data_IF_677447091770
#
_entry.id   IF_677447091770
#
_cell.length_a   1.000
_cell.length_b   1.000
_cell.length_c   1.000
_cell.angle_alpha   90.00
_cell.angle_beta   90.00
_cell.angle_gamma   90.00
#
_symmetry.space_group_name_H-M   'P 1'
#
loop_
_entity.id
_entity.type
_entity.pdbx_description
1 polymer ?
#
# COMPACT_ATOMS: atom_id res chain seq x y z
N UNK A 1 15.45 -8.42 -5.52
CA UNK A 1 14.70 -8.68 -6.55
C UNK A 1 13.78 -6.98 -6.65
N UNK A 2 13.62 -6.46 -5.82
CA UNK A 2 13.15 -4.65 -6.31
C UNK A 2 13.62 -3.96 -6.88
N UNK A 3 15.58 -4.21 -6.73
CA UNK A 3 16.39 -3.39 -7.06
C UNK A 3 16.89 -4.37 -8.35
N UNK A 4 16.11 -4.83 -9.48
CA UNK A 4 16.90 -5.71 -10.28
C UNK A 4 17.84 -6.86 -10.49
N UNK A 5 18.04 -6.61 -8.94
CA UNK A 5 19.09 -7.87 -8.37
C UNK A 5 18.01 -9.92 -8.72
N UNK A 6 18.86 -10.30 -9.09
CA UNK A 6 18.60 -11.96 -8.79
C UNK A 6 18.69 -12.35 -7.30
N UNK A 7 17.36 -12.29 -6.17
CA UNK A 7 17.60 -12.73 -4.99
C UNK A 7 17.99 -14.42 -4.60
N UNK A 8 19.04 -15.18 -3.64
CA UNK A 8 19.23 -16.06 -3.93
C UNK A 8 18.03 -17.13 -3.77
N UNK A 9 16.75 -16.70 -3.20
CA UNK A 9 15.77 -17.29 -3.51
C UNK A 9 14.06 -16.47 -3.55
N UNK A 10 13.36 -16.84 -3.62
CA UNK A 10 12.13 -15.94 -4.00
C UNK A 10 12.02 -14.96 -2.26
N UNK A 11 12.18 -13.34 -2.43
CA UNK A 11 12.09 -12.90 -1.11
C UNK A 11 10.01 -13.20 -0.79
N UNK A 12 9.82 -13.27 0.14
CA UNK A 12 8.52 -13.09 0.87
C UNK A 12 7.84 -12.20 2.41
N UNK A 13 6.99 -11.57 1.92
CA UNK A 13 6.79 -10.60 2.84
C UNK A 13 4.94 -10.94 2.65
N UNK A 14 4.78 -10.38 3.83
CA UNK A 14 3.09 -9.81 4.25
C UNK A 14 2.61 -8.90 4.28
N UNK A 15 1.24 -8.30 3.02
CA UNK A 15 1.00 -6.94 3.40
C UNK A 15 0.36 -6.56 4.03
N UNK A 16 -0.45 -7.49 5.24
CA UNK A 16 -0.82 -7.06 6.45
C UNK A 16 -0.69 -8.66 7.40
N UNK A 17 1.38 -7.76 7.86
CA UNK A 17 1.90 -8.40 8.72
C UNK A 17 1.12 -8.20 9.83
N UNK A 18 1.13 -7.38 10.50
CA UNK A 18 0.62 -6.63 11.78
C UNK A 18 -0.88 -6.40 12.12
N UNK A 19 -1.73 -7.22 12.72
CA UNK A 19 -2.91 -6.93 12.98
C UNK A 19 -3.39 -8.40 14.18
N UNK A 20 -5.20 -8.02 13.77
CA UNK A 20 -5.89 -8.86 15.13
C UNK A 20 -5.69 -10.30 14.98
N UNK A 21 -5.26 -10.77 14.47
CA UNK A 21 -4.86 -12.32 14.41
C UNK A 21 -3.57 -12.55 15.70
N UNK A 22 -2.77 -11.19 15.49
CA UNK A 22 -1.53 -11.60 16.59
C UNK A 22 -1.92 -11.56 18.20
N UNK A 23 -1.95 -12.21 18.84
CA UNK A 23 -2.56 -11.87 20.63
C UNK A 23 -1.76 -11.05 21.07
N UNK A 24 0.10 -10.74 20.41
CA UNK A 24 0.73 -9.65 21.21
C UNK A 24 -0.09 -8.24 21.04
N UNK A 25 0.22 -8.10 19.33
CA UNK A 25 -0.51 -7.18 18.92
C UNK A 25 -1.95 -6.78 19.68
N UNK A 26 -3.03 -7.26 19.54
CA UNK A 26 -3.83 -7.57 20.76
C UNK A 26 -3.93 -6.78 22.12
N UNK A 27 -2.78 -7.17 22.87
CA UNK A 27 -2.23 -6.99 24.30
C UNK A 27 -1.61 -5.53 24.35
N UNK A 28 -0.74 -4.68 22.98
CA UNK A 28 -0.38 -3.47 22.93
C UNK A 28 -1.09 -2.88 22.74
N UNK A 29 -2.00 -2.94 22.32
CA UNK A 29 -3.47 -2.16 21.23
C UNK A 29 -4.63 -2.45 22.34
N UNK A 30 -4.23 -2.97 23.31
CA UNK A 30 -5.78 -2.50 24.39
C UNK A 30 -5.75 -0.77 24.81
N UNK A 31 -6.90 -0.51 24.53
CA UNK A 31 -7.44 0.98 25.30
C UNK A 31 -6.47 1.73 24.23
N UNK A 32 -6.25 1.86 23.56
CA UNK A 32 -5.27 2.53 22.41
C UNK A 32 -5.78 3.05 20.83
N UNK A 33 -6.63 4.14 20.57
CA UNK A 33 -6.98 3.75 19.02
C UNK A 33 -6.10 3.81 18.23
N UNK A 34 -6.49 3.22 16.76
CA UNK A 34 -5.25 2.71 15.69
C UNK A 34 -4.81 3.98 15.23
N UNK A 35 -5.01 4.96 15.02
CA UNK A 35 -4.09 6.12 14.72
C UNK A 35 -3.25 6.67 15.74
N UNK A 36 -3.69 6.71 17.12
CA UNK A 36 -3.09 7.13 18.21
C UNK A 36 -1.79 6.26 18.45
N UNK A 37 -1.62 4.67 17.78
CA UNK A 37 -0.14 4.21 18.17
C UNK A 37 0.15 4.35 17.10
N UNK A 38 -0.24 5.27 15.94
CA UNK A 38 0.59 5.49 14.94
C UNK A 38 1.88 6.62 15.13
N UNK A 39 2.01 7.48 16.01
CA UNK A 39 2.41 8.44 16.52
C UNK A 39 3.03 8.21 17.92
N UNK A 40 2.88 7.48 18.35
CA UNK A 40 3.75 5.93 19.43
C UNK A 40 5.33 5.59 19.06
N UNK A 41 6.30 5.76 18.75
CA UNK A 41 7.77 5.45 18.02
C UNK A 41 7.94 4.18 18.53
N UNK A 42 7.93 3.49 19.89
CA UNK A 42 7.88 2.83 20.29
C UNK A 42 6.93 1.42 20.11
N UNK A 43 5.55 2.04 20.17
CA UNK A 43 4.83 0.95 19.99
C UNK A 43 4.48 0.91 18.26
N UNK A 44 4.86 2.06 17.75
CA UNK A 44 4.61 1.47 16.34
C UNK A 44 5.91 0.65 16.23
N UNK A 45 7.33 0.69 16.49
CA UNK A 45 8.48 -0.16 16.12
C UNK A 45 7.50 -1.57 16.41
N UNK A 46 7.38 -1.64 18.09
CA UNK A 46 6.73 -2.98 18.49
C UNK A 46 6.21 -3.54 17.72
N UNK A 47 4.76 -2.96 16.78
CA UNK A 47 3.59 -3.70 16.51
C UNK A 47 4.04 -4.27 14.81
N UNK A 48 5.30 -3.26 14.38
CA UNK A 48 5.98 -3.71 13.27
C UNK A 48 6.87 -4.69 13.21
N UNK A 49 7.43 -5.06 14.32
CA UNK A 49 8.31 -6.02 14.52
C UNK A 49 7.73 -7.38 15.33
N UNK A 50 6.56 -7.66 15.32
CA UNK A 50 5.87 -8.48 15.95
C UNK A 50 5.68 -9.77 14.92
N UNK A 51 4.86 -9.30 13.73
CA UNK A 51 5.29 -10.10 12.54
C UNK A 51 6.29 -10.97 12.16
N UNK A 52 7.58 -10.11 12.06
CA UNK A 52 8.49 -10.40 11.46
C UNK A 52 9.04 -11.43 12.52
N UNK A 53 9.34 -11.11 13.77
CA UNK A 53 10.05 -12.07 14.81
C UNK A 53 8.94 -13.24 14.90
N UNK A 54 7.97 -13.57 14.03
CA UNK A 54 6.93 -14.97 14.20
C UNK A 54 6.93 -15.45 12.92
N UNK A 55 6.82 -14.34 11.80
CA UNK A 55 6.91 -15.05 10.67
C UNK A 55 8.10 -15.64 9.83
N UNK A 56 9.43 -15.26 10.08
CA UNK A 56 10.42 -15.15 9.63
C UNK A 56 10.56 -14.35 7.91
N UNK A 57 9.62 -13.27 8.24
CA UNK A 57 9.63 -12.76 6.65
C UNK A 57 10.94 -11.63 6.04
N UNK A 58 11.43 -11.73 4.91
CA UNK A 58 12.30 -11.00 4.41
C UNK A 58 12.28 -9.57 4.10
N UNK A 59 10.74 -9.09 4.87
CA UNK A 59 10.79 -7.71 4.99
C UNK A 59 9.46 -7.18 6.01
N UNK A 60 9.24 -6.67 6.70
CA UNK A 60 8.84 -5.75 7.36
C UNK A 60 7.98 -4.76 6.77
N UNK A 61 6.79 -4.65 6.86
CA UNK A 61 5.73 -3.15 6.37
C UNK A 61 5.70 -2.70 7.98
N UNK A 62 5.96 -1.13 7.37
CA UNK A 62 5.49 -0.08 8.28
C UNK A 62 3.99 -0.46 9.11
N UNK A 63 4.26 -0.54 10.24
CA UNK A 63 2.73 -0.34 11.28
C UNK A 63 2.36 1.19 11.13
N UNK A 64 1.14 1.36 10.07
CA UNK A 64 0.81 2.84 10.11
C UNK A 64 -0.62 2.54 9.22
N UNK A 65 -1.00 3.99 8.51
CA UNK A 65 -1.95 3.62 7.94
C UNK A 65 -2.27 5.32 6.91
N UNK A 66 -3.03 4.81 5.65
CA UNK A 66 -2.61 5.55 4.41
C UNK A 66 -3.48 6.89 4.94
N UNK A 67 -4.02 6.96 5.69
CA UNK A 67 -4.68 8.29 6.67
C UNK A 67 -3.93 9.59 7.19
N UNK A 68 -2.75 8.47 7.66
CA UNK A 68 -1.78 9.32 8.87
C UNK A 68 -1.13 10.64 8.26
N UNK A 69 -0.66 11.24 7.05
CA UNK A 69 -0.66 12.29 7.10
C UNK A 69 -1.81 13.42 6.67
N UNK A 70 -3.05 12.83 6.39
CA UNK A 70 -3.53 13.56 6.62
C UNK A 70 -4.25 13.99 8.29
N UNK A 71 -4.36 12.91 8.99
CA UNK A 71 -3.95 13.38 10.66
C UNK A 71 -3.09 14.45 11.36
N UNK A 72 -2.20 14.12 10.41
CA UNK A 72 -0.75 14.72 10.84
C UNK A 72 -0.88 16.57 10.36
N UNK A 73 -1.56 16.51 9.41
CA UNK A 73 -1.97 18.09 9.21
C UNK A 73 -3.02 18.82 9.46
N UNK A 74 -3.65 17.83 10.36
CA UNK A 74 -5.19 18.25 11.33
C UNK A 74 -5.80 18.07 10.75
N UNK A 75 -6.14 17.08 10.07
CA UNK A 75 -7.73 16.91 9.60
C UNK A 75 -8.63 16.23 10.77
N UNK A 76 -9.81 16.04 11.05
CA UNK A 76 -10.43 15.77 12.07
C UNK A 76 -11.19 14.07 11.06
N UNK A 77 -10.16 13.66 11.69
CA UNK A 77 -10.43 11.69 10.73
C UNK A 77 -9.72 10.61 11.97
N UNK A 78 -10.60 9.78 11.83
CA UNK A 78 -11.10 8.61 12.88
C UNK A 78 -10.71 7.50 12.58
N UNK A 79 -10.27 6.17 12.83
CA UNK A 79 -10.31 4.88 12.24
C UNK A 79 -11.26 4.57 13.54
N UNK A 80 -12.33 4.20 12.90
CA UNK A 80 -14.02 3.64 13.24
C UNK A 80 -13.95 2.20 13.17
N UNK A 81 -13.77 1.11 14.50
CA UNK A 81 -13.88 -0.18 14.52
C UNK A 81 -15.09 -0.63 13.60
N UNK A 82 -14.68 -1.92 13.12
CA UNK A 82 -15.84 -2.23 11.79
C UNK A 82 -15.98 -1.27 10.74
N UNK A 83 -15.92 -0.03 10.87
CA UNK A 83 -16.17 0.64 9.80
C UNK A 83 -14.90 1.31 8.62
N UNK A 84 -13.87 1.63 9.72
CA UNK A 84 -12.94 2.10 9.14
C UNK A 84 -12.24 3.93 9.29
N UNK A 85 -11.78 4.55 8.36
CA UNK A 85 -11.49 5.71 7.76
C UNK A 85 -12.82 6.57 8.20
N UNK A 86 -13.06 7.85 8.71
CA UNK A 86 -14.44 8.20 8.67
C UNK A 86 -13.65 10.00 8.82
N UNK A 87 -13.96 10.77 7.99
CA UNK A 87 -13.53 11.97 7.83
C UNK A 87 -15.22 13.20 7.71
N UNK A 88 -14.57 13.48 9.56
CA UNK A 88 -15.64 14.63 9.74
C UNK A 88 -16.31 15.86 8.80
N UNK A 89 -15.35 15.98 8.20
CA UNK A 89 -15.43 17.00 7.22
C UNK A 89 -15.00 16.83 5.69
N UNK A 90 -16.28 16.15 5.31
CA UNK A 90 -16.10 15.19 3.74
C UNK A 90 -15.84 16.74 2.92
N UNK A 91 -15.31 16.55 1.67
CA UNK A 91 -15.10 17.69 0.84
C UNK A 91 -16.05 17.48 -0.13
N UNK A 92 -16.56 18.76 -0.14
CA UNK A 92 -17.94 18.50 -1.34
C UNK A 92 -17.73 19.42 -2.16
N UNK A 93 -16.84 21.35 -2.48
CA UNK A 93 -16.86 22.09 -2.90
C UNK A 93 -15.62 22.60 -2.77
N UNK A 94 -15.33 23.50 -4.04
CA UNK A 94 -14.06 23.86 -4.56
C UNK A 94 -13.60 24.91 -2.93
N UNK A 95 -14.10 25.61 -2.38
CA UNK A 95 -14.04 25.81 -1.09
C UNK A 95 -13.15 24.99 0.09
N UNK A 96 -13.97 23.69 0.30
CA UNK A 96 -13.13 22.58 0.56
C UNK A 96 -11.80 22.64 0.84
N UNK A 97 -11.67 22.17 -0.82
CA UNK A 97 -10.26 21.93 -0.92
C UNK A 97 -9.58 23.12 -0.94
N UNK A 98 -9.85 24.49 -0.88
CA UNK A 98 -8.77 25.12 -0.72
C UNK A 98 -8.46 25.46 0.86
N UNK A 99 -9.08 25.00 1.46
CA UNK A 99 -9.52 24.52 3.30
C UNK A 99 -8.53 23.86 3.73
N UNK A 100 -8.57 22.86 2.88
CA UNK A 100 -7.68 21.40 2.77
C UNK A 100 -6.33 21.68 3.21
N UNK A 101 -6.03 21.78 5.45
CA UNK A 101 -4.45 21.27 5.23
C UNK A 101 -3.70 20.62 4.44
N UNK A 102 -2.29 21.23 4.53
CA UNK A 102 -1.44 20.95 4.01
C UNK A 102 -0.18 19.78 4.98
N UNK A 103 0.20 18.66 4.83
CA UNK A 103 1.62 18.23 5.94
C UNK A 103 2.53 19.69 5.27
N UNK A 104 3.17 19.98 6.10
CA UNK A 104 4.51 20.97 5.93
C UNK A 104 5.87 20.90 6.31
N UNK A 105 5.63 19.43 6.96
CA UNK A 105 6.58 19.53 7.83
C UNK A 105 6.77 17.85 8.22
N UNK A 106 7.58 17.14 8.67
CA UNK A 106 8.41 15.68 9.05
C UNK A 106 7.29 15.13 10.00
N UNK A 107 6.80 13.69 9.83
CA UNK A 107 6.06 13.55 11.43
C UNK A 107 7.27 12.72 12.13
N UNK A 108 7.56 13.29 13.22
CA UNK A 108 8.68 12.76 13.49
C UNK A 108 8.20 11.87 14.62
N UNK A 109 7.37 11.69 15.10
CA UNK A 109 7.02 10.17 15.70
C UNK A 109 6.93 8.88 14.45
N UNK A 110 6.87 9.19 13.79
CA UNK A 110 6.74 7.90 12.68
C UNK A 110 8.61 7.37 11.94
N UNK A 111 8.97 8.78 12.29
CA UNK A 111 10.46 8.63 11.90
C UNK A 111 11.00 8.53 12.72
N UNK A 112 10.93 8.27 13.70
CA UNK A 112 11.85 7.58 15.34
C UNK A 112 11.26 6.38 15.20
N UNK A 113 10.31 6.30 15.04
CA UNK A 113 9.82 4.54 14.99
C UNK A 113 10.32 3.69 14.12
N UNK A 114 10.51 4.10 12.75
CA UNK A 114 11.48 3.58 11.91
C UNK A 114 12.96 3.59 12.38
N UNK A 115 13.38 4.43 12.80
CA UNK A 115 15.06 4.65 13.32
C UNK A 115 15.22 3.22 14.43
N UNK A 116 13.95 3.28 15.17
CA UNK A 116 13.54 2.01 16.26
C UNK A 116 14.03 0.20 15.66
N UNK A 117 12.93 0.37 14.27
CA UNK A 117 12.38 -0.57 14.00
C UNK A 117 13.67 -1.29 13.44
N UNK A 118 14.57 -0.13 12.58
CA UNK A 118 15.91 -0.24 11.79
C UNK A 118 17.39 -0.82 12.91
N UNK A 119 17.14 -0.37 13.89
CA UNK A 119 18.00 -0.78 14.99
C UNK A 119 17.72 -2.29 15.14
N UNK A 120 16.57 -2.87 14.87
CA UNK A 120 16.01 -4.39 15.45
C UNK A 120 16.04 -5.03 14.28
N UNK A 121 16.01 -4.68 13.15
CA UNK A 121 15.87 -5.80 11.68
C UNK A 121 17.21 -6.36 11.61
N UNK A 122 17.56 -7.27 10.69
CA UNK A 122 19.14 -7.87 10.16
C UNK A 122 19.39 -7.45 8.92
N UNK A 123 20.34 -7.60 8.73
CA UNK A 123 20.94 -7.15 7.54
C UNK A 123 19.96 -7.50 6.21
N UNK A 124 19.66 -8.38 6.47
CA UNK A 124 18.85 -9.44 5.40
C UNK A 124 17.68 -9.49 5.43
N UNK A 125 17.02 -8.83 6.06
CA UNK A 125 15.37 -7.83 6.54
C UNK A 125 15.15 -6.55 5.97
N UNK A 126 14.07 -6.21 5.28
CA UNK A 126 13.96 -4.82 4.33
C UNK A 126 12.98 -4.03 5.32
N UNK A 127 13.02 -3.23 5.59
CA UNK A 127 11.89 -2.01 5.73
C UNK A 127 11.21 -1.35 4.49
N UNK A 128 9.81 -1.91 4.63
CA UNK A 128 8.99 -0.45 3.12
C UNK A 128 7.81 -0.34 4.30
N UNK A 129 8.63 1.14 3.84
CA UNK A 129 7.68 2.34 3.93
C UNK A 129 6.02 2.14 2.80
N UNK A 130 5.40 2.96 3.73
CA UNK A 130 4.54 3.16 2.26
C UNK A 130 3.01 4.36 2.49
N UNK A 131 2.94 4.80 1.48
CA UNK A 131 1.29 5.90 1.42
C UNK A 131 0.47 5.89 0.79
N UNK A 132 -1.14 5.90 0.67
CA UNK A 132 -2.06 5.96 0.42
C UNK A 132 -1.82 6.93 -1.13
N UNK A 133 -2.46 6.53 -2.27
CA UNK A 133 -2.21 7.04 -3.62
C UNK A 133 -3.27 7.83 -3.95
N UNK A 134 -3.27 8.78 -4.52
CA UNK A 134 -4.21 9.77 -4.35
C UNK A 134 -5.67 9.80 -4.33
N UNK A 135 -5.75 8.84 -5.72
CA UNK A 135 -7.58 8.41 -5.88
C UNK A 135 -8.07 8.10 -4.55
N UNK A 136 -7.29 7.09 -3.73
CA UNK A 136 -8.02 6.24 -2.54
C UNK A 136 -7.98 7.44 -1.47
N UNK A 137 -6.63 8.03 -1.28
CA UNK A 137 -7.13 9.31 -0.35
C UNK A 137 -7.94 10.60 -0.85
N UNK A 138 -8.23 10.93 -1.72
CA UNK A 138 -9.36 11.53 -2.30
C UNK A 138 -10.89 11.30 -2.23
N UNK A 139 -11.01 9.88 -2.69
CA UNK A 139 -12.06 8.89 -2.35
C UNK A 139 -12.54 9.00 -0.61
N UNK A 140 -11.47 9.32 0.17
CA UNK A 140 -11.73 9.07 1.86
C UNK A 140 -12.60 10.20 1.63
N UNK A 141 -11.66 11.50 1.32
CA UNK A 141 -12.29 12.45 1.79
C UNK A 141 -13.56 13.09 1.35
N UNK A 142 -13.90 12.88 -0.25
CA UNK A 142 -15.14 12.85 -0.62
C UNK A 142 -16.20 12.28 -0.26
N UNK A 143 -16.30 10.97 -0.24
CA UNK A 143 -16.86 10.00 0.42
C UNK A 143 -17.60 10.18 1.97
N UNK A 144 -16.56 10.73 2.93
CA UNK A 144 -16.34 10.94 4.14
C UNK A 144 -15.87 9.47 5.04
N UNK A 145 -15.73 8.60 4.19
CA UNK A 145 -15.62 7.40 4.55
C UNK A 145 -15.28 6.05 3.81
N UNK A 146 -15.70 4.71 3.91
CA UNK A 146 -15.72 3.93 2.97
C UNK A 146 -16.90 3.80 2.09
N UNK A 147 -16.81 3.85 1.08
CA UNK A 147 -17.89 3.47 0.46
C UNK A 147 -17.99 2.55 -0.66
N UNK A 148 -18.66 1.61 -1.24
CA UNK A 148 -18.75 0.36 -1.93
C UNK A 148 -18.38 0.85 -3.57
N UNK A 149 -19.30 1.88 -4.37
CA UNK A 149 -18.88 2.36 -5.65
C UNK A 149 -18.62 3.87 -5.41
N UNK A 150 -18.02 4.07 -5.20
CA UNK A 150 -17.70 6.01 -5.02
C UNK A 150 -18.16 6.78 -5.67
N UNK A 151 -19.64 6.60 -5.64
CA UNK A 151 -20.47 7.30 -6.44
C UNK A 151 -20.17 8.89 -6.19
N UNK A 152 -20.00 9.23 -5.36
CA UNK A 152 -19.55 11.06 -5.07
C UNK A 152 -18.20 11.73 -5.85
N UNK A 153 -17.32 10.37 -5.38
CA UNK A 153 -15.85 10.71 -6.08
C UNK A 153 -15.93 10.71 -7.38
N UNK A 154 -16.83 9.78 -7.77
CA UNK A 154 -16.92 9.53 -9.52
C UNK A 154 -17.63 10.82 -10.20
N UNK A 155 -18.61 11.24 -9.40
CA UNK A 155 -19.37 12.15 -9.73
C UNK A 155 -18.36 13.82 -9.35
N UNK A 156 -18.04 13.86 -8.83
CA UNK A 156 -16.90 15.24 -9.16
C UNK A 156 -15.98 14.79 -9.64
N UNK A 157 -15.39 13.78 -10.30
CA UNK A 157 -14.48 13.89 -11.16
C UNK A 157 -14.73 14.44 -12.73
N UNK A 158 -16.06 13.74 -12.84
CA UNK A 158 -16.75 14.19 -13.98
C UNK A 158 -17.79 15.46 -14.04
N UNK A 159 -18.20 15.80 -13.10
CA UNK A 159 -19.09 16.67 -13.15
C UNK A 159 -18.50 18.15 -12.84
N UNK A 160 -17.25 18.08 -11.84
CA UNK A 160 -16.49 19.12 -11.33
C UNK A 160 -14.70 19.11 -11.39
N UNK A 161 -14.74 18.56 -12.64
CA UNK A 161 -13.43 18.69 -12.95
C UNK A 161 -11.91 18.92 -12.54
N UNK A 162 -12.60 20.56 -12.30
CA UNK A 162 -11.01 21.59 -12.25
C UNK A 162 -11.26 21.07 -10.20
N UNK A 163 -12.10 21.16 -10.00
CA UNK A 163 -12.29 20.72 -8.71
C UNK A 163 -11.66 19.59 -7.88
N UNK A 164 -11.64 18.67 -9.03
CA UNK A 164 -11.42 17.05 -8.48
C UNK A 164 -9.39 17.26 -8.89
N UNK A 165 -9.18 18.24 -9.81
CA UNK A 165 -7.47 18.66 -10.16
C UNK A 165 -7.40 19.06 -9.23
N UNK A 166 -7.51 20.46 -8.53
CA UNK A 166 -7.37 20.89 -7.27
C UNK A 166 -7.07 20.11 -6.18
N UNK A 167 -8.12 19.54 -5.90
CA UNK A 167 -8.19 18.48 -4.66
C UNK A 167 -6.82 17.32 -5.41
N UNK A 168 -6.57 16.46 -5.87
CA UNK A 168 -5.63 16.01 -6.25
C UNK A 168 -3.93 16.94 -6.22
N UNK A 169 -4.25 18.05 -6.66
CA UNK A 169 -2.47 18.64 -7.07
C UNK A 169 -2.38 18.87 -5.19
N UNK A 170 -3.19 19.22 -4.46
CA UNK A 170 -3.41 19.88 -3.22
C UNK A 170 -3.06 18.97 -2.07
N UNK A 171 -3.57 17.27 -2.31
CA UNK A 171 -2.97 15.83 -1.78
C UNK A 171 -1.74 15.52 -2.41
N UNK A 172 -1.18 15.90 -3.40
CA UNK A 172 0.01 15.29 -4.04
C UNK A 172 1.11 15.88 -2.89
N UNK A 173 1.63 17.00 -2.50
CA UNK A 173 2.63 17.54 -1.52
C UNK A 173 2.64 16.86 0.01
N UNK A 174 1.41 16.75 0.46
CA UNK A 174 1.30 15.80 1.54
C UNK A 174 1.23 14.19 2.04
N UNK A 175 1.24 13.49 0.42
CA UNK A 175 1.90 12.86 0.28
C UNK A 175 3.04 12.53 0.14
N UNK A 176 3.55 13.59 -0.55
CA UNK A 176 5.58 12.86 -0.45
C UNK A 176 6.01 14.19 0.43
N UNK A 177 5.48 14.68 1.42
CA UNK A 177 6.32 15.36 2.48
C UNK A 177 6.09 13.63 3.32
N UNK A 178 4.80 13.11 3.34
CA UNK A 178 4.91 11.74 4.83
C UNK A 178 5.91 10.98 4.02
N UNK A 179 6.12 10.52 2.66
CA UNK A 179 7.07 9.72 1.91
C UNK A 179 8.44 10.02 2.23
N UNK A 180 8.68 11.17 2.18
CA UNK A 180 9.92 11.43 2.65
C UNK A 180 10.42 11.58 3.86
N UNK A 181 9.64 12.08 5.24
CA UNK A 181 9.61 11.61 6.84
C UNK A 181 9.92 10.32 6.30
N UNK A 182 9.74 9.25 6.05
CA UNK A 182 9.80 7.79 5.81
C UNK A 182 11.52 7.34 5.23
N UNK A 183 11.72 7.79 4.47
CA UNK A 183 12.81 7.67 3.24
C UNK A 183 13.89 8.45 4.21
N UNK A 184 13.77 9.59 4.59
CA UNK A 184 14.96 10.29 5.13
C UNK A 184 15.35 9.42 6.71
N UNK A 185 14.63 8.81 6.93
CA UNK A 185 14.43 7.83 8.07
C UNK A 185 14.87 6.51 8.16
N UNK A 186 15.23 6.16 6.66
CA UNK A 186 16.00 5.38 5.95
C UNK A 186 15.12 4.10 5.68
N UNK A 187 14.14 3.98 5.29
CA UNK A 187 13.24 2.71 4.78
C UNK A 187 13.52 2.36 3.49
N UNK A 188 13.78 1.31 2.92
CA UNK A 188 14.82 0.18 2.07
C UNK A 188 13.48 0.36 0.78
N UNK A 189 12.50 -0.01 1.07
CA UNK A 189 11.54 0.37 -0.57
C UNK A 189 10.14 1.06 0.37
N UNK A 190 9.31 1.67 -1.05
CA UNK A 190 8.09 2.12 -0.43
C UNK A 190 7.19 1.53 -0.99
N UNK A 191 5.77 1.69 -1.35
CA UNK A 191 4.57 1.14 -1.92
C UNK A 191 3.25 2.15 -1.49
N UNK A 192 2.84 2.43 -2.95
CA UNK A 192 2.06 3.15 -2.70
C UNK A 192 0.43 2.03 -3.30
N UNK A 193 0.07 2.62 -2.03
CA UNK A 193 -1.62 1.58 -1.76
C UNK A 193 -2.69 2.33 -2.60
N UNK A 194 -3.17 2.22 -3.89
CA UNK A 194 -3.72 2.29 -4.71
C UNK A 194 -5.63 2.00 -4.76
N UNK A 195 -5.71 1.17 -3.01
CA UNK A 195 -6.89 0.41 -2.77
C UNK A 195 -8.21 0.58 -3.53
N UNK A 196 -8.61 1.64 -4.06
CA UNK A 196 -10.02 2.10 -4.51
C UNK A 196 -9.52 2.11 -6.03
N UNK A 197 -8.37 1.88 -7.02
CA UNK A 197 -8.45 2.30 -8.13
C UNK A 197 -9.61 1.37 -8.94
N UNK A 198 -9.43 0.19 -8.77
CA UNK A 198 -10.17 -0.94 -9.57
C UNK A 198 -11.24 -1.05 -9.38
N UNK A 199 -12.02 0.43 -8.68
CA UNK A 199 -13.40 0.69 -9.56
C UNK A 199 -13.20 2.23 -10.46
N UNK A 200 -12.39 2.49 -11.38
CA UNK A 200 -12.45 3.13 -12.08
C UNK A 200 -12.07 2.74 -13.55
N UNK A 201 -12.37 2.97 -14.58
CA UNK A 201 -12.14 2.44 -16.28
C UNK A 201 -10.56 3.14 -16.12
N UNK A 202 -10.20 2.20 -17.71
CA UNK A 202 -8.68 2.69 -17.86
C UNK A 202 -8.75 4.54 -17.99
N UNK A 203 -10.12 4.59 -19.03
CA UNK A 203 -9.71 6.00 -19.55
C UNK A 203 -9.59 6.55 -18.65
N UNK A 204 -10.66 6.76 -17.23
CA UNK A 204 -10.40 7.75 -15.76
C UNK A 204 -9.56 7.78 -15.46
N UNK A 205 -8.84 6.23 -15.11
CA UNK A 205 -7.23 6.45 -14.29
C UNK A 205 -6.57 7.35 -15.25
N UNK A 206 -6.49 7.20 -16.68
CA UNK A 206 -5.22 7.89 -17.19
C UNK A 206 -5.79 9.00 -17.20
N UNK A 207 -7.10 10.36 -17.33
CA UNK A 207 -7.15 11.42 -17.17
C UNK A 207 -6.90 11.66 -15.41
N UNK A 208 -7.86 11.31 -14.83
CA UNK A 208 -7.58 11.45 -13.93
C UNK A 208 -6.79 11.67 -12.22
N UNK A 209 -6.44 10.12 -12.29
CA UNK A 209 -5.20 9.88 -11.37
C UNK A 209 -4.15 9.77 -12.02
N UNK A 210 -3.65 8.78 -12.95
CA UNK A 210 -2.45 8.94 -13.53
C UNK A 210 -1.14 9.88 -13.33
N UNK A 211 -1.64 11.06 -13.98
CA UNK A 211 -0.37 12.27 -13.55
C UNK A 211 -0.21 12.32 -12.33
N UNK A 212 -1.13 12.35 -10.86
CA UNK A 212 -0.42 12.59 -10.10
C UNK A 212 0.43 11.30 -9.15
N UNK A 213 -0.01 10.03 -9.75
CA UNK A 213 0.29 8.57 -9.60
C UNK A 213 1.68 8.61 -9.77
N UNK A 214 2.28 9.61 -10.74
CA UNK A 214 3.55 9.60 -11.81
C UNK A 214 4.14 10.75 -10.72
N UNK A 215 3.48 12.00 -10.63
CA UNK A 215 4.26 12.99 -9.93
C UNK A 215 5.23 12.15 -8.32
N UNK A 216 4.25 11.88 -7.72
CA UNK A 216 4.84 11.26 -6.68
C UNK A 216 5.60 10.27 -6.20
N UNK A 217 5.17 9.07 -7.77
CA UNK A 217 6.47 8.50 -7.98
C UNK A 217 7.77 8.73 -8.46
N UNK A 218 7.41 9.69 -8.96
CA UNK A 218 9.23 10.34 -9.76
C UNK A 218 9.90 11.39 -8.45
N UNK A 219 9.08 11.77 -7.34
CA UNK A 219 10.06 12.65 -6.80
C UNK A 219 10.81 11.45 -5.69
N UNK A 220 10.95 10.45 -6.26
CA UNK A 220 11.67 9.33 -5.00
C UNK A 220 12.50 8.74 -6.01
N UNK A 221 12.30 8.96 -7.58
CA UNK A 221 12.68 8.01 -8.89
C UNK A 221 14.44 8.00 -8.29
N UNK A 222 14.65 6.32 -8.56
CA UNK A 222 16.10 6.52 -8.49
C UNK A 222 16.62 6.25 -6.67
N UNK A 223 16.06 6.94 -6.17
CA UNK A 223 16.49 6.77 -4.39
C UNK A 223 16.41 5.31 -4.14
N UNK A 224 15.02 4.51 -3.64
CA UNK A 224 14.44 3.65 -3.57
C UNK A 224 13.75 3.22 -4.35
N UNK A 225 13.26 1.18 -4.26
CA UNK A 225 12.42 1.11 -5.29
C UNK A 225 10.97 1.40 -4.87
N UNK A 226 10.31 1.63 -6.05
CA UNK A 226 8.96 1.82 -5.77
C UNK A 226 7.90 0.64 -5.66
N UNK A 227 7.06 0.44 -5.33
CA UNK A 227 5.90 -0.74 -5.57
C UNK A 227 4.59 -0.16 -5.52
N UNK A 228 4.21 -0.41 -6.84
CA UNK A 228 2.62 0.46 -7.07
C UNK A 228 1.38 -0.73 -6.92
N UNK A 229 0.40 -0.56 -6.35
CA UNK A 229 0.08 -2.07 -5.91
C UNK A 229 -1.68 -1.20 -5.84
N UNK A 230 -2.84 -1.89 -6.66
CA UNK A 230 -3.88 -1.51 -6.26
C UNK A 230 -4.81 -3.25 -5.85
N UNK A 231 -6.41 -2.84 -5.57
CA UNK A 231 -6.98 -4.32 -5.52
C UNK A 231 -7.81 -4.34 -6.77
N UNK A 232 -8.11 -5.60 -7.37
CA UNK A 232 -9.10 -5.29 -8.45
C UNK A 232 -9.14 -4.78 -9.45
N UNK A 233 -7.94 -4.45 -9.86
CA UNK A 233 -6.98 -3.44 -10.68
C UNK A 233 -6.36 -4.30 -12.24
N UNK A 234 -6.96 -5.26 -12.13
CA UNK A 234 -6.93 -6.31 -13.54
C UNK A 234 -6.68 -5.62 -14.79
N UNK A 235 -7.86 -4.58 -14.75
CA UNK A 235 -7.89 -4.39 -16.49
C UNK A 235 -7.55 -2.44 -16.47
N UNK A 236 -6.81 -2.09 -15.08
CA UNK A 236 -6.13 -0.69 -15.33
C UNK A 236 -4.37 -0.99 -15.19
N UNK A 237 -4.28 -2.31 -14.77
CA UNK A 237 -2.59 -2.69 -14.87
C UNK A 237 -1.47 -2.11 -15.61
N UNK A 238 -2.17 -2.18 -16.99
CA UNK A 238 -1.18 -1.23 -18.06
C UNK A 238 -1.43 0.10 -17.89
N UNK A 239 -2.05 0.95 -17.30
CA UNK A 239 -2.48 2.58 -16.71
C UNK A 239 -1.15 2.88 -15.78
N UNK A 240 -1.72 2.02 -14.75
CA UNK A 240 -0.64 1.45 -13.70
C UNK A 240 0.73 1.46 -13.68
N UNK A 241 1.06 0.60 -14.65
CA UNK A 241 2.71 0.35 -15.09
C UNK A 241 2.85 1.64 -15.46
N UNK A 242 2.47 2.75 -16.21
CA UNK A 242 2.63 3.77 -16.95
C UNK A 242 3.25 4.79 -16.30
N UNK A 243 3.05 4.95 -14.44
CA UNK A 243 3.38 5.54 -13.36
C UNK A 243 4.47 5.64 -13.07
N UNK A 244 5.25 4.57 -13.79
CA UNK A 244 6.74 4.58 -13.10
C UNK A 244 7.50 3.53 -12.45
N UNK A 245 6.68 3.05 -11.26
CA UNK A 245 7.20 2.05 -10.51
C UNK A 245 8.16 0.75 -10.90
N UNK A 246 9.37 0.85 -10.18
CA UNK A 246 10.15 -0.65 -10.48
C UNK A 246 9.04 -2.37 -10.27
N UNK A 247 8.60 -2.09 -9.18
CA UNK A 247 7.46 -3.52 -9.01
C UNK A 247 5.94 -2.87 -8.89
N UNK A 248 5.43 -3.77 -9.76
CA UNK A 248 3.84 -4.09 -9.72
C UNK A 248 3.41 -5.29 -8.46
N UNK A 249 2.55 -4.63 -7.73
CA UNK A 249 1.95 -5.76 -7.10
C UNK A 249 0.28 -5.88 -7.97
N UNK A 250 0.19 -7.03 -8.03
CA UNK A 250 -1.07 -7.62 -8.47
C UNK A 250 -1.76 -8.29 -7.90
N UNK A 251 -3.21 -8.09 -7.71
CA UNK A 251 -3.96 -9.01 -6.61
C UNK A 251 -4.44 -10.47 -7.33
N UNK A 252 -5.00 -11.43 -6.63
CA UNK A 252 -5.55 -12.51 -7.09
C UNK A 252 -5.73 -12.95 -7.72
N UNK A 253 -7.03 -12.16 -8.67
CA UNK A 253 -7.59 -12.48 -9.65
C UNK A 253 -7.16 -12.44 -10.81
N UNK A 254 -5.66 -12.19 -10.80
CA UNK A 254 -5.22 -11.69 -12.37
C UNK A 254 -4.01 -12.76 -12.36
N UNK A 255 -3.49 -13.80 -13.32
CA UNK A 255 -2.63 -14.95 -13.11
C UNK A 255 -1.41 -14.14 -13.37
N UNK A 256 -0.15 -14.39 -12.85
CA UNK A 256 0.86 -12.85 -13.20
C UNK A 256 1.99 -13.30 -14.39
N UNK A 257 1.74 -14.15 -14.91
CA UNK A 257 2.35 -14.33 -16.41
C UNK A 257 1.25 -13.36 -17.15
N UNK A 258 0.26 -13.93 -17.50
CA UNK A 258 -0.87 -12.51 -17.74
C UNK A 258 -0.86 -11.06 -17.36
N UNK A 259 -0.38 -10.91 -16.19
CA UNK A 259 -0.56 -9.68 -15.40
C UNK A 259 0.77 -8.68 -16.57
N UNK A 260 1.78 -9.88 -16.40
CA UNK A 260 3.01 -9.14 -16.80
C UNK A 260 2.96 -8.59 -18.75
N UNK A 261 2.26 -9.11 -18.92
CA UNK A 261 2.01 -9.08 -20.59
C UNK A 261 0.83 -7.62 -20.64
N UNK A 262 0.19 -6.80 -19.61
CA UNK A 262 -0.57 -6.14 -19.34
C UNK A 262 0.65 -4.36 -19.72
N UNK A 263 1.90 -4.82 -19.18
CA UNK A 263 2.53 -3.86 -18.36
C UNK A 263 3.60 -3.14 -19.95
N UNK A 264 3.57 -1.38 -20.05
CA UNK A 264 4.41 -1.32 -21.31
C UNK A 264 5.66 -1.54 -21.30
N UNK A 265 6.07 -2.09 -19.78
CA UNK A 265 7.84 -2.60 -19.75
C UNK A 265 7.92 -3.44 -19.31
N UNK A 266 9.07 -4.88 -18.79
CA UNK A 266 9.49 -5.76 -17.99
C UNK A 266 9.20 -5.46 -16.63
N UNK A 267 9.01 -5.64 -16.19
CA UNK A 267 8.65 -4.97 -14.59
C UNK A 267 9.01 -5.90 -13.40
N UNK A 268 9.07 -5.95 -12.07
CA UNK A 268 9.27 -6.97 -11.15
C UNK A 268 7.55 -7.33 -10.25
N UNK A 269 7.45 -8.35 -10.68
CA UNK A 269 5.71 -9.06 -10.21
C UNK A 269 5.97 -8.85 -8.73
N UNK A 270 4.61 -8.89 -8.17
CA UNK A 270 4.66 -8.69 -6.62
C UNK A 270 3.05 -9.46 -6.34
N UNK A 271 3.21 -10.22 -5.81
CA UNK A 271 1.70 -10.87 -5.51
C UNK A 271 1.65 -12.33 -5.56
N UNK A 272 0.80 -13.44 -5.68
CA UNK A 272 -0.66 -12.66 -5.94
C UNK A 272 -1.46 -14.16 -5.01
N UNK A 273 -1.16 -14.75 -3.81
CA UNK A 273 -2.31 -15.33 -3.34
C UNK A 273 -3.17 -15.17 -2.75
N UNK A 274 -4.32 -15.75 -3.21
CA UNK A 274 -5.95 -15.07 -2.45
C UNK A 274 -5.51 -15.68 -1.04
N UNK A 275 -5.50 -14.24 -0.05
CA UNK A 275 -5.72 -14.59 1.19
C UNK A 275 -6.49 -15.83 1.56
N UNK A 276 -8.21 -16.13 0.86
CA UNK A 276 -9.07 -17.09 1.64
C UNK A 276 -8.55 -18.22 1.52
N UNK A 277 -6.98 -18.41 0.58
CA UNK A 277 -6.81 -19.96 0.71
C UNK A 277 -6.53 -20.20 1.44
N UNK A 278 -5.86 -19.43 2.57
CA UNK A 278 -4.95 -19.56 3.96
C UNK A 278 -5.81 -20.49 5.01
N UNK A 279 -7.11 -20.80 4.69
CA UNK A 279 -8.66 -21.21 5.12
C UNK A 279 -8.48 -22.64 4.60
N UNK A 280 -8.13 -22.93 3.36
CA UNK A 280 -8.36 -23.83 2.83
C UNK A 280 -7.65 -25.51 3.57
N UNK A 281 -6.25 -25.16 4.15
CA UNK A 281 -5.84 -26.20 4.79
C UNK A 281 -4.23 -26.11 3.80
N UNK A 282 -3.07 -26.88 4.48
CA UNK A 282 -1.63 -26.62 3.88
C UNK A 282 -1.60 -27.04 2.65
N UNK A 283 -1.63 -28.31 2.38
CA UNK A 283 -2.09 -28.91 0.81
C UNK A 283 -1.95 -27.79 0.08
N UNK A 284 -3.45 -27.00 0.06
CA UNK A 284 -4.05 -25.76 -0.93
C UNK A 284 -3.17 -24.82 -1.20
N UNK A 285 -2.31 -24.72 0.27
CA UNK A 285 -1.44 -23.23 0.11
C UNK A 285 -0.48 -23.82 -0.74
N UNK A 286 0.46 -24.77 -0.57
CA UNK A 286 1.44 -25.09 -1.07
C UNK A 286 1.29 -25.48 -2.66
N UNK A 287 0.49 -25.84 -3.01
CA UNK A 287 -0.25 -26.14 -4.39
C UNK A 287 -0.50 -24.69 -4.95
N UNK A 288 -1.15 -23.78 -4.57
CA UNK A 288 -1.02 -22.06 -5.03
C UNK A 288 -0.18 -21.27 -4.92
N UNK A 289 0.81 -22.01 -3.90
CA UNK A 289 2.08 -21.30 -4.06
C UNK A 289 3.14 -21.84 -5.20
N UNK A 290 3.04 -23.04 -5.78
CA UNK A 290 3.68 -23.60 -6.48
C UNK A 290 3.08 -22.85 -7.93
N UNK A 291 1.74 -22.76 -8.43
CA UNK A 291 1.14 -22.40 -9.07
C UNK A 291 1.75 -20.49 -9.36
N UNK A 292 1.36 -20.18 -8.34
CA UNK A 292 2.01 -18.66 -8.30
C UNK A 292 3.59 -18.31 -8.73
N UNK A 293 4.22 -19.20 -8.17
CA UNK A 293 6.03 -19.26 -8.40
C UNK A 293 6.26 -19.82 -9.93
N UNK A 294 5.43 -20.85 -10.60
CA UNK A 294 5.65 -21.22 -12.27
C UNK A 294 5.02 -20.52 -12.97
N UNK A 295 3.92 -19.40 -12.89
CA UNK A 295 3.54 -18.30 -13.38
C UNK A 295 4.36 -17.15 -13.40
N UNK A 296 5.11 -16.76 -12.54
CA UNK A 296 6.17 -15.92 -12.38
C UNK A 296 7.18 -16.33 -13.40
N UNK A 297 7.40 -17.43 -13.03
CA UNK A 297 8.55 -17.79 -13.67
C UNK A 297 8.79 -18.19 -15.39
N UNK A 298 7.44 -18.25 -15.62
CA UNK A 298 7.28 -18.23 -17.37
C UNK A 298 7.45 -16.53 -17.41
N UNK A 299 6.84 -15.79 -16.59
CA UNK A 299 6.78 -14.37 -17.06
C UNK A 299 8.22 -13.78 -17.39
N UNK A 300 9.13 -14.04 -16.27
CA UNK A 300 10.16 -14.06 -16.22
C UNK A 300 11.49 -14.75 -17.58
N UNK A 301 11.07 -15.77 -18.02
CA UNK A 301 11.42 -16.84 -19.50
C UNK A 301 10.98 -15.92 -20.25
N UNK A 302 9.92 -15.34 -20.58
CA UNK A 302 9.39 -14.69 -21.42
C UNK A 302 9.65 -13.28 -22.06
N UNK A 303 10.27 -13.10 -20.28
CA UNK A 303 10.85 -11.43 -20.62
C UNK A 303 10.15 -10.24 -20.57
N UNK A 304 9.17 -10.68 -19.80
CA UNK A 304 7.73 -10.01 -19.74
C UNK A 304 7.86 -9.72 -18.26
N UNK A 305 8.44 -9.77 -16.99
CA UNK A 305 9.07 -9.71 -16.15
C UNK A 305 10.04 -9.95 -15.50
N UNK A 306 10.87 -8.52 -15.12
CA UNK A 306 12.45 -9.22 -14.19
C UNK A 306 12.49 -9.75 -12.99
N UNK A 307 11.57 -10.26 -12.43
CA UNK A 307 11.58 -10.66 -11.45
C UNK A 307 10.05 -11.45 -10.29
N UNK A 308 10.47 -11.47 -9.05
CA UNK A 308 9.45 -12.22 -8.45
C UNK A 308 9.41 -11.82 -6.65
N UNK A 309 8.66 -11.42 -6.53
CA UNK A 309 8.30 -10.99 -4.80
C UNK A 309 7.18 -11.86 -4.40
N UNK A 310 7.18 -12.81 -3.36
CA UNK A 310 6.12 -13.98 -3.04
C UNK A 310 5.29 -12.95 -2.30
N UNK A 311 3.80 -12.40 -2.27
CA UNK A 311 2.79 -11.58 -1.34
C UNK A 311 1.46 -12.15 -1.46
N UNK A 312 0.98 -12.86 -0.31
CA UNK A 312 -0.15 -12.90 -0.02
C UNK A 312 -1.14 -11.36 0.17
N UNK A 313 -2.01 -11.11 -1.17
CA UNK A 313 -2.75 -10.41 -0.55
C UNK A 313 -3.88 -10.14 0.15
N UNK A 314 -3.60 -9.09 1.48
CA UNK A 314 -4.26 -9.57 2.35
C UNK A 314 -5.36 -9.02 2.55
N UNK A 315 -6.86 -9.38 3.01
CA UNK A 315 -7.49 -8.51 3.46
C UNK A 315 -7.90 -8.03 5.08
N UNK A 316 -8.51 -6.92 5.22
CA UNK A 316 -8.87 -6.84 6.48
C UNK A 316 -9.21 -7.22 7.34
N UNK A 317 -10.21 -8.37 6.89
CA UNK A 317 -11.27 -9.26 8.21
C UNK A 317 -10.49 -10.82 8.30
N UNK A 318 -9.27 -11.08 7.77
CA UNK A 318 -8.68 -12.65 7.89
C UNK A 318 -8.01 -12.84 9.32
N UNK A 319 -8.82 -13.26 10.57
CA UNK A 319 -7.90 -13.68 11.66
C UNK A 319 -7.69 -14.72 11.46
N UNK A 320 -5.93 -15.19 10.99
CA UNK A 320 -5.40 -15.80 10.15
C UNK A 320 -5.01 -17.17 11.82
N UNK A 321 -5.52 -18.15 12.21
CA UNK A 321 -4.83 -19.32 12.86
C UNK A 321 -3.82 -19.91 12.51
N UNK A 322 -3.33 -19.53 11.10
CA UNK A 322 -2.33 -20.63 10.37
C UNK A 322 -1.60 -20.07 9.17
N UNK A 323 -0.54 -18.88 9.54
CA UNK A 323 0.28 -18.41 8.35
C UNK A 323 1.77 -18.96 8.78
N UNK A 324 1.89 -20.12 9.82
CA UNK A 324 3.03 -20.85 9.94
C UNK A 324 3.59 -21.74 8.75
N UNK A 325 2.99 -22.10 7.62
CA UNK A 325 3.87 -22.90 6.59
C UNK A 325 4.26 -22.50 5.31
N UNK A 326 4.27 -20.78 5.05
CA UNK A 326 5.18 -20.87 3.55
C UNK A 326 6.32 -20.95 3.32
#
# INVERSE_FOLDING_TARGET
AANGRTPARTPVWFMRQAGRSLPEYRRVREGIPMLDSCFMPELLAEITLQPVRRHDVDAAILFSDIVVPLKAAGLDIEIVPGKGPVVAHPIRTRDDVDRLPLLDDSVTDVADGIRIILDELTDSQALIGFVGAPFTLASYLIEGGPSKNHEKTKAMMHAEPETWHALMRRLVPTITAFLRTQIDAGIDAMQLFDSWAGFLTERDYREFVLPYSVEILETVAGEIPRIHFGVATGEILGAMSDAGSEVMGVDWRVPLDVAATRFSSPRVLQGNLDPALLFAGDDVVRREVARIKAEAARAVEAGTATGHIFNPVSYTHLTLPTILLV
#
